data_IF_481491621522
#
_entry.id   IF_481491621522
#
_cell.length_a   1.000
_cell.length_b   1.000
_cell.length_c   1.000
_cell.angle_alpha   90.00
_cell.angle_beta   90.00
_cell.angle_gamma   90.00
#
_symmetry.space_group_name_H-M   'P 1'
#
loop_
_entity.id
_entity.type
_entity.pdbx_description
1 polymer ?
#
# COMPACT_ATOMS: atom_id res chain seq x y z
N UNK A 1 15.37 -31.51 2.61
CA UNK A 1 15.75 -30.32 2.56
C UNK A 1 16.23 -30.23 1.28
N UNK A 2 15.73 -29.25 0.30
CA UNK A 2 16.55 -28.94 -0.42
C UNK A 2 17.51 -28.47 -0.22
N UNK A 3 18.70 -28.73 -1.31
CA UNK A 3 19.99 -27.49 -1.66
C UNK A 3 19.69 -26.32 -2.03
N UNK A 4 19.74 -25.18 -1.04
CA UNK A 4 19.62 -23.91 -1.84
C UNK A 4 20.63 -24.20 -3.36
N UNK A 5 20.07 -23.32 -4.03
CA UNK A 5 20.41 -22.93 -5.35
C UNK A 5 21.47 -21.75 -5.54
N UNK A 6 23.09 -22.37 -5.84
CA UNK A 6 24.27 -21.26 -6.13
C UNK A 6 23.31 -20.30 -6.53
N UNK A 7 23.63 -18.97 -5.81
CA UNK A 7 23.06 -17.95 -5.88
C UNK A 7 24.67 -17.18 -7.00
N UNK A 8 23.47 -16.63 -7.92
CA UNK A 8 24.65 -16.17 -9.04
C UNK A 8 25.60 -14.66 -8.43
N UNK A 9 27.26 -15.43 -8.96
CA UNK A 9 28.46 -14.17 -7.91
C UNK A 9 28.28 -12.98 -7.91
N UNK A 10 26.85 -12.72 -9.02
CA UNK A 10 27.05 -11.09 -8.71
C UNK A 10 26.42 -10.75 -7.42
N UNK A 11 25.82 -11.40 -6.84
CA UNK A 11 25.22 -10.89 -5.77
C UNK A 11 26.16 -11.49 -4.32
N UNK A 12 27.00 -11.90 -4.77
CA UNK A 12 28.04 -12.11 -3.71
C UNK A 12 28.59 -10.89 -2.97
N UNK A 13 28.79 -10.20 -3.74
CA UNK A 13 29.81 -8.62 -3.24
C UNK A 13 28.94 -7.73 -2.42
N UNK A 14 27.63 -8.09 -2.75
CA UNK A 14 26.93 -7.28 -1.75
C UNK A 14 26.06 -7.35 -0.81
N UNK A 15 26.57 -8.70 -0.20
CA UNK A 15 26.03 -9.88 0.97
C UNK A 15 26.26 -8.64 2.02
N UNK A 16 27.62 -8.72 2.60
CA UNK A 16 27.94 -7.83 3.47
C UNK A 16 27.31 -6.54 3.72
N UNK A 17 27.47 -5.94 2.97
CA UNK A 17 26.64 -4.46 3.00
C UNK A 17 25.28 -4.76 3.08
N UNK A 18 24.68 -5.27 2.54
CA UNK A 18 23.22 -5.19 2.12
C UNK A 18 22.42 -5.99 3.95
N UNK A 19 23.57 -7.23 4.36
CA UNK A 19 22.96 -7.66 5.53
C UNK A 19 23.18 -6.48 6.96
N UNK A 20 24.30 -6.35 6.78
CA UNK A 20 24.60 -5.01 7.83
C UNK A 20 24.12 -3.66 7.74
N UNK A 21 23.45 -3.34 6.22
CA UNK A 21 22.25 -2.10 6.06
C UNK A 21 20.88 -2.43 6.83
N UNK A 22 20.40 -4.01 6.66
CA UNK A 22 19.15 -4.46 6.76
C UNK A 22 18.92 -4.70 8.26
N UNK A 23 20.48 -5.56 9.26
CA UNK A 23 20.29 -5.27 10.63
C UNK A 23 19.97 -3.42 11.05
N UNK A 24 20.89 -2.82 10.66
CA UNK A 24 21.06 -1.42 11.65
C UNK A 24 19.74 -0.62 11.07
N UNK A 25 18.68 -0.97 9.73
CA UNK A 25 17.68 -0.62 9.44
C UNK A 25 16.50 -1.04 10.46
N UNK A 26 16.61 -2.07 10.55
CA UNK A 26 15.41 -2.88 11.79
C UNK A 26 16.05 -2.71 12.83
N UNK A 27 17.21 -2.49 13.74
CA UNK A 27 17.16 -2.05 14.72
C UNK A 27 17.45 -0.42 15.57
N UNK A 28 17.95 -0.03 14.33
CA UNK A 28 18.07 1.63 15.17
C UNK A 28 16.87 2.54 14.22
N UNK A 29 16.69 2.01 12.74
CA UNK A 29 15.23 2.63 11.90
C UNK A 29 14.28 2.58 12.28
N UNK A 30 13.75 1.08 12.73
CA UNK A 30 12.66 0.90 12.69
C UNK A 30 12.43 0.93 14.50
N UNK A 31 13.45 0.55 15.00
CA UNK A 31 13.60 0.63 16.75
C UNK A 31 13.66 -1.04 17.52
N UNK A 32 13.68 -1.73 16.13
CA UNK A 32 13.21 -3.46 16.59
C UNK A 32 14.32 -4.10 17.79
N UNK A 33 14.29 -4.70 18.88
CA UNK A 33 14.92 -5.27 19.52
C UNK A 33 15.66 -6.41 18.87
N UNK A 34 17.24 -6.04 19.52
CA UNK A 34 18.34 -6.82 19.03
C UNK A 34 17.98 -8.24 18.77
N UNK A 35 17.34 -9.06 20.28
CA UNK A 35 16.88 -10.25 20.33
C UNK A 35 15.32 -10.34 20.71
N UNK A 36 14.90 -11.63 20.48
CA UNK A 36 13.42 -11.50 21.02
C UNK A 36 12.20 -10.57 20.10
N UNK A 37 12.99 -10.14 19.19
CA UNK A 37 12.08 -9.50 17.65
C UNK A 37 11.35 -10.47 16.77
N UNK A 38 9.97 -10.29 16.99
CA UNK A 38 8.63 -10.82 16.64
C UNK A 38 8.88 -11.28 15.11
N UNK A 39 9.64 -10.60 14.37
CA UNK A 39 10.31 -11.08 12.77
C UNK A 39 10.12 -12.10 12.38
N UNK A 40 9.98 -12.67 11.01
CA UNK A 40 10.16 -13.60 10.30
C UNK A 40 10.43 -13.57 8.98
N UNK A 41 11.45 -13.76 8.74
CA UNK A 41 11.44 -13.71 6.87
C UNK A 41 10.95 -14.41 5.98
N UNK A 42 10.09 -14.44 5.13
CA UNK A 42 8.82 -15.28 4.69
C UNK A 42 8.55 -14.83 3.05
N UNK A 43 9.12 -15.45 1.71
CA UNK A 43 8.82 -15.02 0.50
C UNK A 43 7.87 -15.30 0.11
N UNK A 44 7.28 -16.87 0.31
CA UNK A 44 6.30 -17.33 -0.40
C UNK A 44 5.64 -17.97 1.03
N UNK A 45 3.85 -17.86 1.09
CA UNK A 45 2.77 -18.75 1.65
C UNK A 45 2.33 -19.39 0.90
N UNK A 46 2.61 -20.76 1.55
CA UNK A 46 1.67 -22.01 0.74
C UNK A 46 1.93 -22.17 -0.72
N UNK A 47 2.93 -21.54 -1.33
CA UNK A 47 3.85 -21.54 -2.59
C UNK A 47 2.99 -20.14 -3.24
N UNK A 48 2.58 -19.25 -3.12
CA UNK A 48 2.06 -17.82 -3.41
C UNK A 48 3.24 -17.16 -2.76
N UNK A 49 3.50 -16.02 -3.68
CA UNK A 49 4.69 -14.85 -3.33
C UNK A 49 3.88 -13.80 -2.34
N UNK A 50 4.56 -13.58 -1.63
CA UNK A 50 4.37 -12.35 -0.89
C UNK A 50 4.14 -11.32 -1.37
N UNK A 51 3.61 -10.70 -2.40
CA UNK A 51 3.93 -8.85 -2.42
C UNK A 51 2.58 -8.39 -2.48
N UNK A 52 2.91 -7.33 -2.65
CA UNK A 52 1.83 -5.73 -2.92
C UNK A 52 0.82 -5.99 -3.90
N UNK A 53 0.90 -7.14 -4.75
CA UNK A 53 0.75 -6.73 -6.41
C UNK A 53 -1.09 -7.53 -5.57
N UNK A 54 -0.24 -9.14 -4.94
CA UNK A 54 -1.47 -9.58 -4.30
C UNK A 54 -2.80 -8.52 -3.71
N UNK A 55 -2.26 -8.15 -2.64
CA UNK A 55 -2.72 -6.84 -1.64
C UNK A 55 -3.48 -6.16 -2.57
N UNK A 56 -3.00 -5.37 -3.85
CA UNK A 56 -3.27 -4.14 -4.66
C UNK A 56 -5.02 -4.98 -5.39
N UNK A 57 -4.76 -6.28 -6.35
CA UNK A 57 -5.99 -7.10 -6.58
C UNK A 57 -7.23 -7.35 -5.85
N UNK A 58 -6.73 -7.83 -4.24
CA UNK A 58 -7.91 -7.92 -3.14
C UNK A 58 -8.63 -6.67 -2.98
N UNK A 59 -7.78 -5.32 -2.72
CA UNK A 59 -8.24 -4.59 -2.67
C UNK A 59 -9.56 -3.88 -3.91
N UNK A 60 -8.85 -4.04 -5.06
CA UNK A 60 -9.51 -3.46 -6.19
C UNK A 60 -10.98 -4.69 -6.50
N UNK A 61 -10.90 -6.02 -5.83
CA UNK A 61 -11.86 -6.69 -6.08
C UNK A 61 -12.58 -6.28 -5.03
N UNK A 62 -12.65 -5.82 -3.82
CA UNK A 62 -13.08 -5.40 -2.94
C UNK A 62 -14.44 -3.82 -3.22
N UNK A 63 -14.34 -3.86 -4.24
CA UNK A 63 -14.47 -2.37 -5.49
C UNK A 63 -15.36 -2.80 -6.12
N UNK A 64 -15.60 -4.27 -6.62
CA UNK A 64 -16.56 -4.14 -7.18
C UNK A 64 -18.06 -4.46 -6.54
N UNK A 65 -18.94 -4.61 -7.33
CA UNK A 65 -20.05 -4.63 -6.26
C UNK A 65 -20.29 -6.33 -6.50
N UNK A 66 -20.17 -6.98 -5.59
CA UNK A 66 -20.37 -8.34 -5.36
C UNK A 66 -20.92 -8.77 -4.11
N UNK A 67 -22.11 -9.07 -4.38
CA UNK A 67 -22.78 -9.33 -3.70
C UNK A 67 -22.27 -10.80 -2.65
N UNK A 68 -22.48 -11.07 -1.52
CA UNK A 68 -21.65 -12.48 -0.62
C UNK A 68 -23.18 -13.36 -0.80
N UNK A 69 -23.30 -14.08 -1.86
CA UNK A 69 -24.93 -15.15 -1.71
C UNK A 69 -23.94 -16.00 -0.23
N UNK A 70 -24.69 -15.81 0.97
CA UNK A 70 -23.92 -16.41 2.13
C UNK A 70 -25.21 -17.38 1.19
N UNK A 71 -24.56 -19.00 1.19
CA UNK A 71 -25.04 -20.35 1.15
C UNK A 71 -25.54 -20.46 2.51
N UNK A 72 -26.99 -20.46 2.86
CA UNK A 72 -27.81 -20.67 3.75
C UNK A 72 -27.74 -22.13 4.23
N UNK A 73 -26.49 -22.58 4.62
CA UNK A 73 -27.15 -23.65 5.64
C UNK A 73 -28.01 -22.89 6.74
N UNK A 74 -29.41 -23.61 7.03
CA UNK A 74 -30.19 -22.36 7.48
C UNK A 74 -29.83 -22.48 9.21
N UNK A 75 -30.47 -21.52 9.56
CA UNK A 75 -30.34 -21.23 11.50
C UNK A 75 -28.89 -20.59 11.78
N UNK A 76 -29.41 -18.93 11.66
CA UNK A 76 -29.37 -18.52 12.83
C UNK A 76 -29.60 -16.87 12.47
N UNK A 77 -30.08 -16.36 14.05
CA UNK A 77 -30.62 -15.37 13.80
C UNK A 77 -29.82 -14.02 14.19
N UNK A 78 -29.84 -13.05 13.55
CA UNK A 78 -29.28 -11.99 14.09
C UNK A 78 -28.26 -11.32 13.51
N UNK A 79 -28.27 -10.08 12.16
CA UNK A 79 -27.57 -9.73 11.27
C UNK A 79 -27.43 -7.90 12.43
N UNK A 80 -26.13 -8.00 12.75
CA UNK A 80 -25.83 -6.02 13.02
C UNK A 80 -25.68 -5.47 11.58
N UNK A 81 -26.23 -4.80 11.44
CA UNK A 81 -26.29 -3.94 9.88
C UNK A 81 -25.52 -2.74 10.37
N UNK A 82 -24.34 -2.31 10.14
CA UNK A 82 -23.25 -1.27 10.05
C UNK A 82 -23.49 -0.60 8.86
N UNK A 83 -24.35 0.25 8.53
CA UNK A 83 -24.54 0.99 7.14
C UNK A 83 -23.60 2.28 6.95
N UNK A 84 -22.61 2.60 6.78
CA UNK A 84 -21.74 3.72 6.19
C UNK A 84 -22.28 4.60 5.84
N UNK A 85 -22.86 5.94 6.36
CA UNK A 85 -23.14 7.07 5.67
C UNK A 85 -22.15 7.73 5.70
N UNK A 86 -22.02 8.63 4.04
CA UNK A 86 -21.51 9.94 3.89
C UNK A 86 -19.67 9.84 3.11
N UNK A 87 -19.87 9.14 2.02
CA UNK A 87 -18.89 9.62 1.15
C UNK A 87 -19.03 10.77 0.32
N UNK A 88 -17.94 11.52 0.78
CA UNK A 88 -17.47 13.25 -0.19
C UNK A 88 -16.84 12.80 -1.46
N UNK A 89 -17.22 12.79 -2.64
CA UNK A 89 -16.40 12.60 -3.85
C UNK A 89 -15.44 13.44 -4.33
N UNK A 90 -14.45 12.02 -4.74
CA UNK A 90 -12.76 12.92 -5.30
C UNK A 90 -13.06 13.69 -6.40
N UNK A 91 -14.25 13.97 -6.94
CA UNK A 91 -14.64 15.08 -8.62
C UNK A 91 -14.63 16.19 -7.93
N UNK A 92 -14.88 16.59 -6.33
CA UNK A 92 -14.64 17.90 -5.70
C UNK A 92 -13.86 18.62 -5.80
N UNK A 93 -12.58 17.39 -5.25
CA UNK A 93 -11.30 18.38 -5.45
C UNK A 93 -10.67 18.62 -6.97
N UNK A 94 -10.32 17.77 -7.84
CA UNK A 94 -10.03 18.09 -8.94
C UNK A 94 -10.75 19.56 -9.62
N UNK A 95 -12.02 20.05 -9.14
CA UNK A 95 -12.62 20.91 -9.64
C UNK A 95 -12.26 22.11 -9.22
N UNK A 96 -12.06 22.24 -7.76
CA UNK A 96 -11.53 23.07 -6.67
C UNK A 96 -9.97 23.57 -6.83
N UNK A 97 -9.12 22.65 -7.27
CA UNK A 97 -7.58 22.49 -7.74
C UNK A 97 -7.39 23.16 -8.83
N UNK A 98 -8.50 22.89 -10.03
CA UNK A 98 -8.29 23.36 -11.45
C UNK A 98 -8.43 25.03 -11.78
N UNK A 99 -9.85 25.30 -10.64
CA UNK A 99 -10.31 26.51 -10.55
C UNK A 99 -9.54 27.35 -9.60
N UNK A 100 -8.72 26.83 -8.72
CA UNK A 100 -7.78 27.63 -8.16
C UNK A 100 -6.77 28.01 -9.03
N UNK A 101 -6.17 27.21 -9.47
CA UNK A 101 -4.62 27.05 -10.83
C UNK A 101 -4.91 28.04 -11.97
N UNK A 102 -6.17 28.14 -12.19
CA UNK A 102 -6.77 28.96 -13.22
C UNK A 102 -6.80 30.38 -12.76
N UNK A 103 -7.36 30.27 -11.57
CA UNK A 103 -7.19 31.96 -11.10
C UNK A 103 -5.92 32.62 -10.49
N UNK A 104 -5.25 32.30 -9.82
CA UNK A 104 -3.94 31.99 -9.68
C UNK A 104 -3.14 32.65 -11.32
N UNK A 105 -2.75 31.93 -12.19
CA UNK A 105 -2.67 31.66 -13.18
C UNK A 105 -2.90 33.47 -14.06
N UNK A 106 -4.20 33.91 -13.95
CA UNK A 106 -5.09 35.26 -14.46
C UNK A 106 -4.52 36.51 -13.61
N UNK A 107 -3.90 35.65 -12.49
CA UNK A 107 -3.65 37.45 -11.11
C UNK A 107 -2.07 37.42 -11.58
N UNK A 108 -1.28 36.05 -12.14
CA UNK A 108 -0.34 36.73 -12.22
C UNK A 108 0.62 36.80 -13.44
N UNK A 109 -0.50 36.71 -14.31
CA UNK A 109 -0.52 37.43 -15.46
C UNK A 109 -1.27 39.18 -15.58
N UNK A 110 -2.29 39.15 -14.85
CA UNK A 110 -2.44 40.51 -14.51
C UNK A 110 -1.50 41.37 -13.71
N UNK A 111 -0.97 40.54 -12.78
CA UNK A 111 0.29 41.76 -12.04
C UNK A 111 1.60 42.06 -13.81
N UNK A 112 1.74 41.02 -14.50
CA UNK A 112 2.89 40.72 -15.22
C UNK A 112 2.21 42.13 -15.72
N UNK A 113 1.72 41.75 -16.72
CA UNK A 113 1.46 43.06 -17.33
C UNK A 113 0.78 44.69 -17.12
N UNK A 114 0.47 45.00 -15.84
CA UNK A 114 0.57 46.10 -15.11
C UNK A 114 1.47 46.46 -14.66
N UNK A 115 3.01 45.89 -14.57
CA UNK A 115 4.35 46.49 -14.24
C UNK A 115 5.38 46.62 -15.23
N UNK A 116 5.01 46.81 -16.87
CA UNK A 116 5.25 47.03 -18.25
C UNK A 116 4.63 48.26 -18.55
#
# INVERSE_FOLDING_TARGET
AGIPDPQPVEYVSGYCFSSAYAVQLLTMGYGFPETDSPITVIDDVNGTELGWALGSIIYQANALDWELEASNDDNDDGEGSCTSSSYVPRETFVVAVGVLGVAVALLLVGICTMWR
#
